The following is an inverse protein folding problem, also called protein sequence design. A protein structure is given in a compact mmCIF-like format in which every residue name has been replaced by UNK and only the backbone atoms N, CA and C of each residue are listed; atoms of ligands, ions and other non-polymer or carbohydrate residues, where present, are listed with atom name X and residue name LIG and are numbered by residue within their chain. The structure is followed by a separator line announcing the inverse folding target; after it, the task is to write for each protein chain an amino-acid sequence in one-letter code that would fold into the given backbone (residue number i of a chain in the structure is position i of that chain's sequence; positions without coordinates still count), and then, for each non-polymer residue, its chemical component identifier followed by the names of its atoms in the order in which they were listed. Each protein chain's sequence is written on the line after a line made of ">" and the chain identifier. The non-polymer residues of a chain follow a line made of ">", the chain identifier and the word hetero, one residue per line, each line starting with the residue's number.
data_IF_980357097632
#
_entry.id   IF_980357097632
#
_cell.length_a   1.000
_cell.length_b   1.000
_cell.length_c   1.000
_cell.angle_alpha   90.00
_cell.angle_beta   90.00
_cell.angle_gamma   90.00
#
_symmetry.space_group_name_H-M   'P 1'
#
loop_
_entity.id
_entity.type
_entity.pdbx_description
1 polymer ?
#
# COMPACT_ATOMS: atom_id res chain seq x y z
N UNK A 1 -17.35 2.90 18.92
CA UNK A 1 -16.02 2.04 17.98
C UNK A 1 -17.11 2.64 16.40
N UNK A 2 -16.33 3.68 15.85
CA UNK A 2 -16.66 4.11 14.78
C UNK A 2 -16.23 3.44 13.46
N UNK A 3 -16.53 2.54 12.48
CA UNK A 3 -15.52 1.59 11.72
C UNK A 3 -16.03 2.55 10.80
N UNK A 4 -15.30 3.92 10.55
CA UNK A 4 -15.61 4.74 8.77
C UNK A 4 -15.19 4.07 7.93
N UNK A 5 -16.65 3.58 6.93
CA UNK A 5 -16.08 2.96 6.35
C UNK A 5 -15.64 4.21 5.02
N UNK A 6 -14.17 4.72 4.91
CA UNK A 6 -14.03 5.97 4.32
C UNK A 6 -13.91 5.83 2.98
N UNK A 7 -14.54 6.18 2.11
CA UNK A 7 -14.39 6.42 0.53
C UNK A 7 -13.37 6.54 0.32
N UNK A 8 -12.17 5.20 -0.29
CA UNK A 8 -10.84 5.61 -0.05
C UNK A 8 -10.48 6.30 -1.54
N UNK A 9 -10.47 7.65 -0.66
CA UNK A 9 -10.39 8.60 -1.94
C UNK A 9 -9.00 9.17 -2.74
N UNK A 10 -8.57 8.37 -4.41
CA UNK A 10 -7.49 8.06 -4.60
C UNK A 10 -6.59 8.91 -4.78
N UNK A 11 -6.53 10.46 -3.94
CA UNK A 11 -5.52 10.93 -2.94
C UNK A 11 -5.17 10.76 -1.94
N UNK A 12 -5.80 9.80 -1.42
CA UNK A 12 -5.72 9.38 -0.06
C UNK A 12 -3.92 8.90 0.10
N UNK A 13 -3.35 8.93 1.28
CA UNK A 13 -1.97 8.87 1.44
C UNK A 13 -2.20 7.43 2.43
N UNK A 14 -1.55 6.28 1.94
CA UNK A 14 -1.79 4.92 2.97
C UNK A 14 -0.37 4.18 3.58
N UNK A 15 -0.37 4.22 4.68
CA UNK A 15 0.84 3.35 5.42
C UNK A 15 0.95 2.09 5.08
N UNK A 16 2.26 1.98 5.14
CA UNK A 16 2.53 0.47 5.11
C UNK A 16 1.43 -0.48 5.75
N UNK A 17 1.19 -0.39 6.85
CA UNK A 17 0.27 -1.27 7.58
C UNK A 17 -1.32 -1.57 6.89
N UNK A 18 -1.24 -0.68 6.22
CA UNK A 18 -2.79 -0.48 5.33
C UNK A 18 -2.56 -1.44 4.13
N UNK A 19 -1.50 -1.45 3.56
CA UNK A 19 -1.26 -2.24 2.45
C UNK A 19 -1.08 -3.48 2.44
N UNK A 20 0.20 -3.99 3.39
CA UNK A 20 0.87 -5.29 3.91
C UNK A 20 0.23 -5.63 4.58
N UNK A 21 -0.51 -5.44 5.45
CA UNK A 21 -1.61 -5.56 6.64
C UNK A 21 -0.58 -5.44 7.97
N UNK A 22 -1.55 -4.96 9.17
CA UNK A 22 -1.40 -4.94 10.79
C UNK A 22 -2.17 -5.18 11.38
N UNK A 23 -1.94 -4.30 12.69
CA UNK A 23 -2.74 -5.04 13.75
C UNK A 23 -4.38 -5.51 13.65
N UNK A 24 -4.94 -6.25 13.14
CA UNK A 24 -6.35 -6.29 12.81
C UNK A 24 -6.97 -5.92 11.49
N UNK A 25 -5.92 -5.08 10.93
CA UNK A 25 -6.40 -4.66 9.59
C UNK A 25 -6.31 -5.65 8.50
N UNK A 26 -7.33 -6.11 7.79
CA UNK A 26 -7.25 -6.73 6.48
C UNK A 26 -6.06 -5.85 4.95
N UNK A 27 -4.82 -6.56 4.72
CA UNK A 27 -4.05 -6.20 3.83
C UNK A 27 -4.56 -6.25 2.51
N UNK A 28 -4.42 -4.96 1.36
CA UNK A 28 -4.40 -4.65 0.02
C UNK A 28 -3.69 -5.64 -0.69
N UNK A 29 -2.09 -5.76 -0.19
CA UNK A 29 -1.27 -6.73 -0.81
C UNK A 29 -1.18 -7.72 0.47
N UNK A 30 -1.20 -9.06 0.73
CA UNK A 30 -0.85 -9.92 2.07
C UNK A 30 0.56 -10.22 1.23
N UNK A 31 1.89 -9.62 1.67
CA UNK A 31 3.07 -10.38 0.86
C UNK A 31 3.99 -9.98 2.59
N UNK A 32 5.33 -10.27 2.88
CA UNK A 32 5.74 -10.32 3.54
C UNK A 32 6.56 -8.40 3.36
N UNK A 33 6.72 -7.79 4.05
CA UNK A 33 7.45 -6.97 4.62
C UNK A 33 8.86 -6.60 3.53
N UNK A 34 9.48 -7.71 3.51
CA UNK A 34 11.05 -7.71 2.89
C UNK A 34 10.56 -8.06 1.21
N UNK A 35 9.79 -8.78 1.08
CA UNK A 35 9.03 -9.00 -0.56
C UNK A 35 8.78 -7.49 -0.64
N UNK A 36 7.86 -6.61 -0.24
CA UNK A 36 7.13 -5.42 0.22
C UNK A 36 7.95 -4.64 -0.67
N UNK A 37 9.36 -4.19 0.13
CA UNK A 37 10.19 -3.50 -0.25
C UNK A 37 10.98 -4.34 -1.53
N UNK A 38 11.47 -5.41 -1.52
CA UNK A 38 12.10 -5.98 -3.00
C UNK A 38 10.95 -5.46 -4.33
N UNK A 39 9.99 -5.15 -3.99
CA UNK A 39 9.10 -4.96 -5.29
C UNK A 39 9.26 -3.32 -5.46
N UNK A 40 9.35 -2.40 -4.70
CA UNK A 40 9.79 -1.39 -4.42
C UNK A 40 11.04 -1.08 -5.51
N UNK A 41 11.91 -1.68 -4.99
CA UNK A 41 13.46 -2.08 -5.48
C UNK A 41 13.58 -2.38 -6.68
N UNK A 42 12.88 -3.46 -7.02
CA UNK A 42 12.44 -3.62 -8.86
C UNK A 42 11.41 -2.96 -9.58
N UNK A 43 11.11 -1.80 -9.06
CA UNK A 43 10.01 -1.25 -9.83
C UNK A 43 8.97 -1.34 -9.90
N UNK A 44 8.84 -2.26 -9.53
CA UNK A 44 7.30 -3.31 -9.23
C UNK A 44 6.12 -2.61 -8.79
N UNK A 45 6.61 -1.67 -7.29
CA UNK A 45 5.58 -1.38 -6.83
C UNK A 45 6.35 0.41 -6.66
N UNK A 46 5.08 1.23 -6.32
CA UNK A 46 5.45 2.76 -5.93
C UNK A 46 6.85 3.15 -4.97
N UNK A 47 7.16 4.03 -5.10
CA UNK A 47 8.56 4.62 -3.99
C UNK A 47 7.34 5.28 -2.57
N UNK A 48 8.24 5.20 -1.45
CA UNK A 48 7.55 5.78 -0.55
C UNK A 48 7.71 7.24 -0.46
N UNK A 49 6.58 8.29 -0.55
CA UNK A 49 6.68 9.60 -0.46
C UNK A 49 6.69 10.06 1.10
N UNK A 50 8.18 10.44 1.51
CA UNK A 50 8.11 10.47 3.20
C UNK A 50 7.64 12.04 3.51
N UNK A 51 7.09 11.67 3.85
CA UNK A 51 6.16 13.07 4.74
C UNK A 51 6.57 12.97 6.55
N UNK A 52 7.60 13.68 6.83
CA UNK A 52 8.58 14.24 8.39
C UNK A 52 9.09 12.55 8.43
N UNK A 53 8.71 12.36 9.58
CA UNK A 53 9.24 10.68 9.97
C UNK A 53 8.66 9.88 9.34
N UNK A 54 7.53 9.50 8.77
CA UNK A 54 6.99 8.68 8.18
C UNK A 54 7.03 8.36 6.65
N UNK A 55 6.27 7.37 6.04
CA UNK A 55 6.44 6.84 4.69
C UNK A 55 4.84 6.96 4.31
N UNK A 56 4.56 7.27 3.26
CA UNK A 56 3.16 7.15 2.41
C UNK A 56 3.30 6.74 0.91
N UNK A 57 2.19 6.41 0.66
CA UNK A 57 1.82 5.71 -0.53
C UNK A 57 0.75 6.18 -1.36
N UNK A 58 0.40 7.19 -2.36
CA UNK A 58 -0.61 7.51 -2.92
C UNK A 58 -1.98 6.42 -3.10
N UNK A 59 -3.03 6.05 -2.79
CA UNK A 59 -3.70 4.82 -2.57
C UNK A 59 -4.19 4.45 -4.57
N UNK A 60 -3.85 5.72 -5.12
CA UNK A 60 -3.93 5.51 -6.56
C UNK A 60 -2.77 4.72 -7.25
N UNK A 61 -1.65 5.33 -7.13
CA UNK A 61 -0.42 4.32 -7.56
C UNK A 61 -0.43 2.94 -7.08
N UNK A 62 -0.53 2.80 -5.39
CA UNK A 62 -0.80 1.10 -5.04
C UNK A 62 -1.69 0.80 -5.88
N UNK A 63 -3.02 0.70 -5.64
CA UNK A 63 -4.17 0.29 -6.49
C UNK A 63 -3.79 -0.46 -7.95
N UNK A 64 -3.18 0.82 -8.57
CA UNK A 64 -2.61 -0.06 -10.06
C UNK A 64 -1.31 -0.41 -9.97
N UNK A 65 -0.47 -0.88 -8.95
CA UNK A 65 0.53 -1.51 -8.69
C UNK A 65 0.06 -2.80 -8.69
N UNK A 66 -0.69 -2.76 -7.43
CA UNK A 66 -1.51 -4.54 -7.27
C UNK A 66 -2.59 -4.88 -8.17
N UNK A 67 -2.80 -4.33 -9.05
CA UNK A 67 -3.53 -4.41 -10.46
C UNK A 67 -2.94 -5.46 -11.39
N UNK A 68 -1.77 -4.31 -11.35
CA UNK A 68 -0.44 -4.91 -12.41
C UNK A 68 0.29 -6.18 -11.88
N UNK A 69 0.06 -6.19 -10.95
CA UNK A 69 1.37 -7.50 -10.20
C UNK A 69 -0.35 -8.69 -9.85
N UNK A 70 -1.15 -8.58 -10.06
CA UNK A 70 -2.09 -9.53 -10.36
C UNK A 70 -2.66 -9.83 -11.52
N UNK A 71 -2.31 -9.02 -12.70
CA UNK A 71 -2.94 -9.12 -13.97
C UNK A 71 -1.31 -9.94 -14.61
N UNK A 72 0.18 -9.93 -13.95
CA UNK A 72 1.18 -10.51 -14.26
C UNK A 72 1.39 -12.16 -13.87
N UNK A 73 0.00 -12.63 -12.69
CA UNK A 73 0.10 -13.55 -12.53
C UNK A 73 -1.27 -14.78 -13.02
#
# INVERSE_FOLDING_TARGET
>A
MQHQTAHTDPRALLRKSQIIGGAGQQPLLPIKNTTFYALIQAGKFPAPKKIGRSSFWPAAEVFAAIEKLTAEG
#
